data_IF_520205423060
#
_entry.id   IF_520205423060
#
_cell.length_a   1.000
_cell.length_b   1.000
_cell.length_c   1.000
_cell.angle_alpha   90.00
_cell.angle_beta   90.00
_cell.angle_gamma   90.00
#
_symmetry.space_group_name_H-M   'P 1'
#
loop_
_entity.id
_entity.type
_entity.pdbx_description
1 polymer ?
#
# COMPACT_ATOMS: atom_id res chain seq x y z
N UNK A 1 -4.75 -19.85 4.26
CA UNK A 1 -4.72 -19.33 6.03
C UNK A 1 -5.26 -18.04 6.33
N UNK A 2 -6.21 -18.52 7.20
CA UNK A 2 -7.13 -17.38 7.40
C UNK A 2 -6.76 -16.49 8.59
N UNK A 3 -5.85 -15.88 8.36
CA UNK A 3 -5.61 -15.28 10.08
C UNK A 3 -6.73 -14.35 10.56
N UNK A 4 -7.08 -15.01 11.68
CA UNK A 4 -8.27 -14.42 12.87
C UNK A 4 -7.48 -13.87 13.92
N UNK A 5 -7.23 -12.17 14.24
CA UNK A 5 -6.54 -11.92 15.18
C UNK A 5 -7.70 -11.94 16.54
N UNK A 6 -7.13 -11.99 17.58
CA UNK A 6 -7.93 -11.77 18.56
C UNK A 6 -9.00 -10.63 18.74
N UNK A 7 -10.04 -10.52 19.14
CA UNK A 7 -10.89 -9.54 19.88
C UNK A 7 -10.50 -8.32 20.27
N UNK A 8 -9.00 -8.58 21.10
CA UNK A 8 -8.61 -7.97 22.20
C UNK A 8 -7.50 -7.15 20.94
N UNK A 9 -6.52 -7.97 20.47
CA UNK A 9 -5.93 -7.32 19.65
C UNK A 9 -6.38 -6.61 18.51
N UNK A 10 -7.78 -6.79 18.02
CA UNK A 10 -8.52 -5.75 16.83
C UNK A 10 -8.86 -4.53 17.50
N UNK A 11 -9.62 -4.85 18.77
CA UNK A 11 -9.57 -3.82 19.59
C UNK A 11 -8.55 -2.51 19.93
N UNK A 12 -7.29 -3.33 20.53
CA UNK A 12 -6.33 -2.69 20.35
C UNK A 12 -6.00 -1.85 19.36
N UNK A 13 -5.89 -2.02 18.16
CA UNK A 13 -5.23 -2.06 16.95
C UNK A 13 -6.40 -0.44 16.63
N UNK A 14 -7.95 -0.91 16.91
CA UNK A 14 -8.80 0.20 16.49
C UNK A 14 -8.54 1.23 17.43
N UNK A 15 -8.22 1.32 18.86
CA UNK A 15 -8.14 2.26 19.49
C UNK A 15 -6.88 3.13 18.82
N UNK A 16 -5.78 2.08 18.62
CA UNK A 16 -4.62 3.23 18.39
C UNK A 16 -4.91 3.30 17.23
N UNK A 17 -5.86 3.48 15.99
CA UNK A 17 -6.01 4.14 14.90
C UNK A 17 -6.94 5.39 14.88
N UNK A 18 -7.86 5.09 16.14
CA UNK A 18 -8.76 6.36 16.41
C UNK A 18 -7.65 7.60 17.42
N UNK A 19 -6.78 7.14 17.82
CA UNK A 19 -5.86 7.68 18.60
C UNK A 19 -4.86 8.72 17.10
N UNK A 20 -4.31 7.97 16.53
CA UNK A 20 -3.12 7.91 15.65
C UNK A 20 -3.93 9.26 14.21
N UNK A 21 -5.15 8.85 13.96
CA UNK A 21 -6.06 9.77 13.33
C UNK A 21 -6.57 10.85 13.54
N UNK A 22 -6.56 11.17 14.83
CA UNK A 22 -7.09 12.44 15.42
C UNK A 22 -6.43 14.00 15.00
N UNK A 23 -6.99 14.66 14.11
CA UNK A 23 -7.00 15.69 13.44
C UNK A 23 -5.23 16.92 14.19
N UNK A 24 -5.54 16.69 15.37
CA UNK A 24 -4.54 17.63 16.33
C UNK A 24 -3.49 16.89 16.33
N UNK A 25 -3.10 15.32 16.91
CA UNK A 25 -1.68 14.76 16.55
C UNK A 25 -1.28 14.32 15.22
N UNK A 26 -2.32 15.09 14.35
CA UNK A 26 -1.58 14.99 12.46
C UNK A 26 -0.62 15.93 12.52
N UNK A 27 -0.88 17.03 13.18
CA UNK A 27 -0.25 18.46 12.82
C UNK A 27 1.19 17.89 13.47
N UNK A 28 0.93 17.54 14.61
CA UNK A 28 2.44 16.97 15.36
C UNK A 28 3.36 15.90 14.54
N UNK A 29 2.66 15.41 13.87
CA UNK A 29 3.37 14.50 12.88
C UNK A 29 4.00 15.11 11.33
N UNK A 30 3.26 16.26 11.16
CA UNK A 30 3.61 16.53 10.13
C UNK A 30 4.53 18.13 10.32
N UNK A 31 4.60 18.50 11.45
CA UNK A 31 5.53 19.41 11.79
C UNK A 31 7.09 19.00 12.05
N UNK A 32 7.25 17.74 11.94
CA UNK A 32 8.76 17.16 12.45
C UNK A 32 8.62 16.45 10.76
N UNK A 33 8.41 16.11 10.33
CA UNK A 33 9.09 15.56 8.99
C UNK A 33 9.85 16.21 8.48
N UNK A 34 10.05 17.59 8.57
CA UNK A 34 11.11 18.07 8.05
C UNK A 34 12.37 17.57 8.25
N UNK A 35 13.26 17.27 7.09
CA UNK A 35 14.16 16.32 7.47
C UNK A 35 15.54 16.86 8.31
N UNK A 36 15.88 16.70 9.07
CA UNK A 36 17.18 17.04 9.63
C UNK A 36 18.34 16.61 9.35
N UNK A 37 18.54 17.84 8.24
CA UNK A 37 20.14 16.86 7.67
C UNK A 37 20.94 16.74 8.88
N UNK A 38 21.63 15.87 8.28
CA UNK A 38 22.76 15.94 8.97
C UNK A 38 22.75 15.10 10.44
N UNK A 39 22.62 13.70 10.50
CA UNK A 39 24.03 12.83 11.25
C UNK A 39 23.75 12.56 12.48
N UNK A 40 22.93 12.66 13.45
CA UNK A 40 23.03 12.85 14.69
C UNK A 40 22.31 11.93 15.42
N UNK A 41 22.22 10.46 15.81
CA UNK A 41 21.49 9.54 16.62
C UNK A 41 20.65 10.07 17.87
N UNK A 42 21.34 11.23 18.50
CA UNK A 42 20.53 11.86 19.83
C UNK A 42 19.40 12.62 19.67
N UNK A 43 19.02 13.27 18.48
CA UNK A 43 17.22 14.14 17.94
C UNK A 43 16.92 13.09 17.98
N UNK A 44 17.16 11.61 17.37
CA UNK A 44 15.91 10.52 17.05
C UNK A 44 14.84 10.11 18.16
N UNK A 45 15.88 9.77 19.05
CA UNK A 45 15.88 9.09 20.59
C UNK A 45 14.94 10.42 21.42
N UNK A 46 15.37 11.85 21.33
CA UNK A 46 14.68 12.39 21.83
C UNK A 46 13.06 12.81 21.32
N UNK A 47 13.03 12.68 20.43
CA UNK A 47 11.78 12.57 19.33
C UNK A 47 11.37 12.16 19.11
N UNK A 48 11.75 10.48 19.77
CA UNK A 48 11.20 9.17 19.62
C UNK A 48 10.22 9.59 20.89
N UNK A 49 10.92 9.94 22.06
CA UNK A 49 10.21 10.20 23.60
C UNK A 49 9.05 11.16 23.45
N UNK A 50 9.28 12.45 23.03
CA UNK A 50 8.32 13.13 22.82
C UNK A 50 7.02 13.05 22.15
N UNK A 51 6.92 12.32 21.09
CA UNK A 51 5.65 11.46 20.82
C UNK A 51 5.10 10.91 21.63
N UNK A 52 6.58 9.72 22.40
CA UNK A 52 5.83 8.60 23.04
C UNK A 52 4.99 9.39 24.48
N UNK A 53 5.35 10.54 24.76
CA UNK A 53 4.99 11.09 26.15
C UNK A 53 3.44 11.66 25.71
N UNK A 54 3.54 12.36 24.67
CA UNK A 54 2.20 13.30 24.06
C UNK A 54 1.12 11.87 23.46
N UNK A 55 1.27 10.55 23.06
CA UNK A 55 0.32 9.73 23.01
C UNK A 55 0.14 8.96 23.93
N UNK A 56 0.77 9.40 25.20
CA UNK A 56 0.45 8.46 26.85
C UNK A 56 -0.24 9.32 27.18
N UNK A 57 -0.07 10.71 26.76
CA UNK A 57 -0.87 11.86 27.76
C UNK A 57 -2.33 11.91 27.26
N UNK A 58 -2.71 11.78 25.61
CA UNK A 58 -3.69 11.66 24.81
C UNK A 58 -4.20 10.33 25.32
N UNK A 59 -3.85 8.94 25.70
CA UNK A 59 -4.26 7.84 26.25
C UNK A 59 -4.77 7.84 27.26
N UNK A 60 -4.15 8.92 28.71
CA UNK A 60 -4.40 9.04 29.79
C UNK A 60 -6.08 9.51 29.90
N UNK A 61 -5.60 10.60 28.88
CA UNK A 61 -6.83 11.87 29.12
C UNK A 61 -7.61 11.20 28.67
N UNK A 62 -8.05 10.23 27.85
CA UNK A 62 -9.47 9.01 27.21
C UNK A 62 -9.49 8.02 28.33
N UNK A 63 -8.22 8.21 29.33
CA UNK A 63 -8.98 6.95 30.45
C UNK A 63 -8.62 5.64 30.39
N UNK A 64 -7.64 5.48 29.04
CA UNK A 64 -7.32 4.25 29.57
C UNK A 64 -6.43 4.15 30.45
N UNK A 65 -6.61 2.89 30.98
CA UNK A 65 -5.57 2.06 31.98
C UNK A 65 -4.26 1.31 31.33
N UNK A 66 -3.39 1.82 32.30
CA UNK A 66 -2.20 1.92 32.00
C UNK A 66 -1.62 0.78 31.24
N UNK A 67 -2.13 -0.14 31.68
CA UNK A 67 -2.06 -1.68 31.19
C UNK A 67 -2.21 -1.89 29.62
N UNK A 68 -3.31 -1.46 29.31
CA UNK A 68 -3.65 -1.02 27.82
C UNK A 68 -3.01 -0.04 26.82
N UNK A 69 -2.99 1.00 27.91
CA UNK A 69 -2.18 1.85 26.90
C UNK A 69 -0.53 1.80 26.74
N UNK A 70 0.68 1.32 27.44
CA UNK A 70 1.54 0.37 26.66
C UNK A 70 1.55 -0.17 25.74
N UNK A 71 0.32 -1.10 25.83
CA UNK A 71 0.08 -2.13 24.59
C UNK A 71 -0.25 -1.18 23.22
N UNK A 72 -1.33 -0.12 23.12
CA UNK A 72 -1.86 0.47 22.58
C UNK A 72 -0.61 1.73 22.15
N UNK A 73 0.36 2.14 22.77
CA UNK A 73 1.41 2.83 22.39
C UNK A 73 2.88 2.18 21.72
N UNK A 74 2.73 1.07 21.56
CA UNK A 74 3.18 0.19 20.78
C UNK A 74 3.26 -0.43 19.60
N UNK A 75 1.91 0.38 19.35
CA UNK A 75 1.00 0.16 18.15
C UNK A 75 1.08 1.28 17.05
N UNK A 76 1.28 2.31 17.53
CA UNK A 76 1.17 3.53 17.40
C UNK A 76 2.43 3.97 15.84
N UNK A 77 3.96 3.35 16.01
CA UNK A 77 4.60 3.71 15.44
C UNK A 77 4.76 2.45 13.73
N UNK A 78 4.26 1.43 14.00
CA UNK A 78 4.03 0.80 12.80
C UNK A 78 2.54 1.61 11.85
N UNK A 79 1.49 1.66 12.82
CA UNK A 79 0.85 2.66 12.37
C UNK A 79 0.61 3.67 11.41
N UNK A 80 1.76 4.30 12.02
CA UNK A 80 2.27 5.62 11.33
C UNK A 80 3.17 5.37 10.43
N UNK A 81 4.17 4.49 10.31
CA UNK A 81 4.66 3.90 9.37
C UNK A 81 4.25 4.11 8.05
N UNK A 82 3.04 2.89 8.67
CA UNK A 82 2.07 2.45 7.16
C UNK A 82 1.36 3.75 6.46
N UNK A 83 1.47 4.66 7.38
CA UNK A 83 0.67 5.82 6.71
C UNK A 83 1.44 6.57 6.09
N UNK A 84 3.21 6.58 6.67
CA UNK A 84 4.08 7.49 5.95
C UNK A 84 4.29 6.87 4.46
N UNK A 85 4.34 5.61 4.75
CA UNK A 85 4.53 4.92 3.39
C UNK A 85 3.69 5.09 2.27
N UNK A 86 2.39 5.13 2.54
CA UNK A 86 1.00 5.47 1.67
C UNK A 86 1.55 6.49 1.22
N UNK A 87 1.91 7.72 2.03
CA UNK A 87 1.80 9.09 1.38
C UNK A 87 3.29 9.00 0.95
N UNK A 88 4.60 8.60 1.24
CA UNK A 88 5.63 8.06 0.12
C UNK A 88 5.71 7.76 -1.08
N UNK A 89 4.57 6.60 -1.20
CA UNK A 89 4.49 6.13 -2.30
C UNK A 89 3.44 6.90 -3.00
N UNK A 90 2.24 7.62 -2.71
CA UNK A 90 1.30 8.48 -3.34
C UNK A 90 1.59 9.87 -3.72
N UNK A 91 2.86 10.81 -2.81
CA UNK A 91 3.25 11.88 -2.94
C UNK A 91 3.14 12.39 -4.64
N UNK A 92 3.52 11.72 -5.25
CA UNK A 92 3.26 12.52 -6.78
C UNK A 92 2.32 12.68 -7.27
N UNK A 93 0.71 12.73 -6.67
CA UNK A 93 -0.63 13.02 -7.17
C UNK A 93 -0.86 14.33 -6.59
N UNK A 94 0.11 14.42 -5.31
CA UNK A 94 -0.40 15.35 -4.11
C UNK A 94 0.51 16.24 -4.01
N UNK A 95 0.27 17.58 -4.32
CA UNK A 95 1.64 18.56 -3.78
C UNK A 95 1.02 18.73 -2.06
N UNK A 96 0.21 18.86 -1.52
CA UNK A 96 -0.10 19.43 -0.10
C UNK A 96 -1.56 19.11 0.24
N UNK A 97 -2.62 18.16 -0.55
CA UNK A 97 -3.96 18.63 0.37
C UNK A 97 -4.37 17.16 0.45
N UNK A 98 -3.60 16.35 0.15
CA UNK A 98 -4.15 14.56 0.47
C UNK A 98 -3.81 13.51 1.12
N UNK A 99 -4.92 12.85 1.61
CA UNK A 99 -4.57 11.88 2.80
C UNK A 99 -4.53 12.72 4.32
N UNK A 100 -5.74 13.38 4.25
CA UNK A 100 -6.42 13.51 5.62
C UNK A 100 -6.72 12.09 5.99
N UNK A 101 -6.43 11.52 7.44
CA UNK A 101 -6.37 10.27 7.45
C UNK A 101 -7.88 9.79 7.40
N UNK A 102 -8.90 10.52 7.46
CA UNK A 102 -10.39 10.34 7.13
C UNK A 102 -10.76 9.72 5.85
N UNK A 103 -9.97 9.57 5.04
CA UNK A 103 -9.71 9.28 3.38
C UNK A 103 -9.60 7.44 3.44
N UNK A 104 -8.61 7.30 4.83
CA UNK A 104 -7.19 5.78 4.56
C UNK A 104 -8.46 5.11 5.24
N UNK A 105 -8.57 4.09 4.80
CA UNK A 105 -9.30 2.68 4.79
C UNK A 105 -8.29 2.12 5.54
N UNK A 106 -8.42 2.26 6.90
CA UNK A 106 -7.95 0.89 7.65
C UNK A 106 -7.80 -0.72 7.67
N UNK A 107 -7.24 -1.59 7.89
CA UNK A 107 -7.89 -2.75 8.20
C UNK A 107 -7.46 -3.32 9.43
N UNK A 108 -8.21 -4.34 10.15
CA UNK A 108 -8.57 -4.33 11.67
C UNK A 108 -6.87 -5.38 12.51
N UNK A 109 -5.92 -4.75 11.29
CA UNK A 109 -4.11 -5.47 11.48
C UNK A 109 -3.95 -4.16 11.96
N UNK A 110 -4.63 -3.20 11.49
CA UNK A 110 -3.32 -1.68 11.22
C UNK A 110 -2.91 -1.11 10.34
N UNK A 111 -3.23 -1.87 9.09
CA UNK A 111 -2.35 -1.45 7.98
C UNK A 111 -3.35 -0.83 7.28
N UNK A 112 -3.05 0.03 6.05
CA UNK A 112 -3.83 -0.25 4.87
C UNK A 112 -4.15 -1.19 3.91
N UNK A 113 -5.64 -0.59 3.88
CA UNK A 113 -6.50 -1.31 2.86
C UNK A 113 -6.34 -0.19 1.55
N UNK A 114 -4.86 -0.43 0.56
CA UNK A 114 -4.61 0.56 0.00
C UNK A 114 -5.78 0.33 -1.40
N UNK A 115 -6.35 -0.63 -1.81
CA UNK A 115 -7.21 -1.04 -2.71
C UNK A 115 -8.56 -0.11 -2.22
N UNK A 116 -8.63 -0.41 -1.24
CA UNK A 116 -10.17 0.53 -1.03
C UNK A 116 -10.00 1.91 -0.74
N UNK A 117 -8.73 2.63 0.49
CA UNK A 117 -8.56 3.78 0.11
C UNK A 117 -8.59 4.20 -1.51
N UNK A 118 -7.84 3.44 -2.35
CA UNK A 118 -7.65 4.47 -3.40
C UNK A 118 -9.28 4.46 -4.26
N UNK A 119 -10.23 3.32 -3.79
CA UNK A 119 -11.40 3.11 -4.67
C UNK A 119 -12.23 4.81 -3.92
N UNK A 120 -12.26 4.92 -2.59
CA UNK A 120 -12.49 6.34 -2.29
C UNK A 120 -12.41 7.31 -2.63
N UNK A 121 -10.66 7.59 -2.42
CA UNK A 121 -10.14 9.26 -3.71
C UNK A 121 -10.70 9.15 -4.23
N UNK A 122 -10.56 8.08 -5.14
CA UNK A 122 -11.01 7.80 -6.56
C UNK A 122 -12.59 8.30 -6.69
N UNK A 123 -13.34 8.12 -6.12
CA UNK A 123 -14.66 8.51 -5.90
C UNK A 123 -15.42 9.92 -5.48
N UNK A 124 -14.20 10.22 -4.61
CA UNK A 124 -14.43 11.63 -4.03
C UNK A 124 -15.01 12.90 -4.66
N UNK A 125 -15.51 13.22 -4.49
CA UNK A 125 -15.90 14.75 -5.19
C UNK A 125 -15.03 15.75 -4.84
N UNK A 126 -13.62 15.24 -3.60
CA UNK A 126 -13.34 16.57 -3.15
C UNK A 126 -12.03 16.67 -3.83
N UNK A 127 -11.16 15.57 -4.79
CA UNK A 127 -10.53 15.77 -5.63
C UNK A 127 -10.54 16.11 -7.19
N UNK A 128 -10.01 16.56 -7.92
CA UNK A 128 -10.25 16.67 -9.17
C UNK A 128 -9.78 15.39 -10.05
N UNK A 129 -9.83 16.04 -11.26
CA UNK A 129 -9.79 14.84 -12.48
C UNK A 129 -7.96 14.06 -12.68
N UNK A 130 -7.25 15.85 -12.24
CA UNK A 130 -6.09 15.34 -12.14
C UNK A 130 -5.50 14.51 -11.10
N UNK A 131 -5.93 14.22 -9.93
CA UNK A 131 -5.60 13.74 -8.74
C UNK A 131 -6.55 12.34 -9.03
N UNK A 132 -7.64 11.87 -9.29
CA UNK A 132 -8.68 10.86 -9.65
C UNK A 132 -7.83 9.95 -10.81
N UNK A 133 -7.45 10.39 -11.89
CA UNK A 133 -7.40 9.46 -12.85
C UNK A 133 -5.45 8.91 -13.08
N UNK A 134 -4.80 9.64 -12.09
CA UNK A 134 -4.02 8.50 -11.99
C UNK A 134 -4.03 8.03 -11.00
N UNK A 135 -4.17 7.70 -10.02
CA UNK A 135 -4.73 6.88 -8.84
C UNK A 135 -5.53 5.90 -9.29
N UNK A 136 -6.87 6.46 -9.96
CA UNK A 136 -7.87 4.44 -11.04
C UNK A 136 -6.77 4.10 -11.77
N UNK A 137 -5.77 4.59 -12.59
CA UNK A 137 -4.97 4.21 -13.75
C UNK A 137 -4.08 3.27 -12.77
N UNK A 138 -3.41 3.37 -11.49
CA UNK A 138 -2.25 2.69 -10.91
C UNK A 138 -2.99 1.56 -10.15
N UNK A 139 -4.37 1.97 -9.95
CA UNK A 139 -5.07 0.65 -9.16
C UNK A 139 -5.55 -0.27 -9.81
N UNK A 140 -5.71 0.23 -11.33
CA UNK A 140 -6.32 -0.91 -12.27
C UNK A 140 -8.25 -0.77 -11.91
N UNK A 141 -8.33 0.62 -11.53
CA UNK A 141 -9.86 0.97 -11.00
C UNK A 141 -10.19 1.35 -12.58
N UNK A 142 -10.89 -0.04 -13.50
CA UNK A 142 -10.98 -0.06 -14.83
C UNK A 142 -12.61 0.89 -15.17
N UNK A 143 -13.39 0.88 -14.31
CA UNK A 143 -14.44 1.48 -14.33
C UNK A 143 -14.72 3.19 -14.42
N UNK A 144 -13.62 3.13 -13.21
CA UNK A 144 -13.56 4.35 -12.56
C UNK A 144 -12.56 5.15 -13.63
N UNK A 145 -11.68 4.93 -14.58
CA UNK A 145 -10.91 5.23 -15.13
C UNK A 145 -11.71 5.37 -16.83
N UNK A 146 -12.16 4.69 -16.68
CA UNK A 146 -13.45 4.82 -17.97
C UNK A 146 -14.67 5.99 -17.49
N UNK A 147 -14.80 6.03 -16.72
CA UNK A 147 -15.71 6.85 -16.22
C UNK A 147 -15.11 8.35 -16.23
N UNK A 148 -14.01 8.30 -15.34
CA UNK A 148 -13.12 9.89 -15.17
C UNK A 148 -13.20 10.44 -16.80
N UNK A 149 -12.63 9.45 -17.45
CA UNK A 149 -11.86 9.60 -18.78
C UNK A 149 -13.00 10.37 -19.81
N UNK A 150 -14.70 9.80 -19.73
CA UNK A 150 -15.40 10.09 -20.51
C UNK A 150 -15.93 11.40 -20.33
N UNK A 151 -15.92 12.00 -18.69
CA UNK A 151 -15.90 12.97 -18.13
C UNK A 151 -15.10 14.22 -17.97
N UNK A 152 -14.36 13.63 -18.46
CA UNK A 152 -13.01 14.66 -18.31
C UNK A 152 -12.83 15.47 -19.69
N UNK A 153 -12.69 16.67 -19.83
CA UNK A 153 -12.70 17.85 -20.82
C UNK A 153 -11.63 17.57 -21.43
N UNK A 154 -11.81 18.50 -22.77
CA UNK A 154 -10.73 18.36 -23.92
C UNK A 154 -9.11 18.63 -23.04
N UNK A 155 -9.30 19.99 -22.95
CA UNK A 155 -8.28 20.65 -21.56
C UNK A 155 -7.69 20.03 -20.43
N UNK A 156 -8.57 19.18 -19.82
CA UNK A 156 -7.81 18.36 -19.05
C UNK A 156 -6.58 17.14 -19.30
N UNK A 157 -7.55 16.67 -20.46
CA UNK A 157 -6.89 15.68 -21.01
C UNK A 157 -5.55 15.97 -21.61
N UNK A 158 -5.49 17.21 -22.56
CA UNK A 158 -4.27 18.00 -22.79
C UNK A 158 -3.47 18.11 -21.73
N UNK A 159 -3.93 18.64 -20.59
CA UNK A 159 -2.75 18.84 -18.95
C UNK A 159 -2.55 17.88 -18.45
N UNK A 160 -2.82 16.66 -18.92
CA UNK A 160 -2.94 15.21 -18.02
C UNK A 160 -1.48 14.98 -17.57
N UNK A 161 -0.22 14.70 -18.92
CA UNK A 161 0.70 14.46 -18.85
C UNK A 161 1.58 15.69 -18.11
N UNK A 162 1.55 16.98 -18.67
CA UNK A 162 1.97 17.91 -17.92
C UNK A 162 2.16 17.83 -16.64
N UNK A 163 0.69 17.67 -16.36
CA UNK A 163 0.69 17.97 -14.95
C UNK A 163 1.75 16.74 -13.76
N UNK A 164 1.37 15.52 -14.72
CA UNK A 164 2.13 14.53 -13.96
C UNK A 164 3.27 14.57 -14.21
N UNK A 165 3.79 15.42 -14.76
CA UNK A 165 5.36 15.64 -15.09
C UNK A 165 5.49 16.67 -13.90
N UNK A 166 4.74 17.72 -13.85
CA UNK A 166 5.78 18.76 -12.62
C UNK A 166 5.14 18.44 -11.52
N UNK A 167 4.37 17.50 -11.18
CA UNK A 167 4.18 17.07 -9.75
C UNK A 167 5.03 16.27 -9.37
N UNK A 168 6.33 15.89 -9.98
CA UNK A 168 7.76 15.27 -10.25
C UNK A 168 7.31 13.43 -9.90
N UNK A 169 6.24 13.20 -11.16
CA UNK A 169 6.04 11.99 -10.34
C UNK A 169 6.85 10.30 -10.94
N UNK A 170 6.85 9.57 -9.81
CA UNK A 170 7.64 8.14 -10.14
C UNK A 170 7.17 7.89 -11.86
N UNK A 171 8.35 7.48 -12.33
CA UNK A 171 8.05 6.91 -13.47
C UNK A 171 7.27 5.59 -14.19
N UNK A 172 6.43 5.08 -12.96
CA UNK A 172 6.06 3.75 -13.20
C UNK A 172 4.52 4.01 -12.90
N UNK A 173 4.09 5.41 -12.71
CA UNK A 173 2.58 6.07 -12.54
C UNK A 173 2.55 6.95 -13.42
N UNK A 174 3.37 7.56 -14.54
CA UNK A 174 3.84 8.22 -15.37
C UNK A 174 3.43 7.09 -16.83
N UNK A 175 4.29 5.62 -16.67
CA UNK A 175 3.74 4.82 -17.82
C UNK A 175 2.72 4.83 -17.71
N UNK A 176 1.91 3.98 -16.54
CA UNK A 176 0.84 3.67 -16.64
C UNK A 176 -0.04 4.40 -16.87
N UNK A 177 -0.13 5.53 -16.77
CA UNK A 177 -1.15 6.23 -17.12
C UNK A 177 -1.17 6.77 -18.59
N UNK A 178 -0.22 6.76 -19.22
CA UNK A 178 0.64 7.14 -20.43
C UNK A 178 -0.21 5.95 -22.02
N UNK A 179 -0.31 4.40 -21.00
CA UNK A 179 -0.36 3.47 -21.06
C UNK A 179 -2.30 3.56 -21.42
N UNK A 180 -3.01 3.50 -20.25
CA UNK A 180 -4.24 4.21 -19.79
C UNK A 180 -5.01 4.57 -20.94
N UNK A 181 -4.31 6.47 -21.07
CA UNK A 181 -4.82 6.99 -21.98
C UNK A 181 -4.69 6.53 -23.77
N UNK A 182 -3.32 5.71 -24.10
CA UNK A 182 -3.50 5.43 -25.32
C UNK A 182 -4.32 4.58 -25.69
N UNK A 183 -4.63 3.64 -24.44
CA UNK A 183 -5.59 2.47 -24.47
C UNK A 183 -7.37 3.28 -25.29
N UNK A 184 -7.28 4.32 -24.57
CA UNK A 184 -8.81 4.82 -24.35
C UNK A 184 -8.83 6.10 -25.85
N UNK A 185 -7.43 6.59 -26.09
CA UNK A 185 -7.62 7.01 -27.20
C UNK A 185 -8.00 6.24 -28.22
N UNK A 186 -7.39 4.95 -28.64
CA UNK A 186 -7.40 3.84 -29.56
C UNK A 186 -9.25 3.19 -29.53
N UNK A 187 -10.14 4.08 -29.03
CA UNK A 187 -11.34 4.04 -29.09
C UNK A 187 -12.08 2.11 -28.15
N UNK A 188 -10.39 2.13 -27.73
CA UNK A 188 -10.64 1.03 -26.93
C UNK A 188 -12.44 0.70 -25.97
N UNK A 189 -12.84 1.63 -25.17
CA UNK A 189 -13.91 2.11 -24.51
C UNK A 189 -14.92 1.08 -25.14
N UNK A 190 -14.72 0.65 -26.53
CA UNK A 190 -15.87 -0.71 -26.96
C UNK A 190 -15.74 -2.34 -27.37
N UNK A 191 -14.23 -2.40 -27.20
CA UNK A 191 -14.02 -3.56 -27.61
C UNK A 191 -12.52 -4.22 -27.01
N UNK A 192 -12.65 -5.84 -26.44
CA UNK A 192 -11.70 -6.03 -26.09
C UNK A 192 -10.14 -5.57 -24.70
N UNK A 193 -10.38 -4.74 -24.15
CA UNK A 193 -10.52 -4.29 -22.30
C UNK A 193 -9.02 -5.52 -22.53
N UNK A 194 -9.06 -6.94 -22.22
CA UNK A 194 -8.09 -7.68 -22.05
C UNK A 194 -6.67 -7.87 -22.40
N UNK A 195 -6.79 -7.34 -23.96
CA UNK A 195 -5.53 -7.69 -24.42
C UNK A 195 -4.12 -6.32 -24.54
N UNK A 196 -4.79 -5.35 -23.79
CA UNK A 196 -3.63 -4.16 -23.35
C UNK A 196 -3.93 -3.97 -22.31
N UNK A 197 -4.49 -4.56 -21.34
CA UNK A 197 -4.24 -4.96 -19.92
C UNK A 197 -3.20 -5.47 -19.69
N UNK A 198 -2.77 -7.00 -20.84
CA UNK A 198 -1.73 -7.74 -20.79
C UNK A 198 -0.30 -6.71 -21.42
N UNK A 199 -0.42 -5.87 -22.03
CA UNK A 199 0.55 -5.01 -22.42
C UNK A 199 1.35 -4.59 -20.85
N UNK A 200 0.28 -3.94 -20.40
CA UNK A 200 0.34 -3.61 -18.74
C UNK A 200 1.36 -4.16 -17.50
N UNK A 201 1.22 -5.42 -17.79
CA UNK A 201 1.76 -6.97 -16.42
C UNK A 201 3.39 -6.92 -16.90
N UNK A 202 3.78 -5.94 -17.84
CA UNK A 202 5.11 -5.76 -18.48
C UNK A 202 5.81 -4.82 -18.09
N UNK A 203 5.01 -3.74 -17.65
CA UNK A 203 5.61 -2.65 -17.32
C UNK A 203 6.27 -2.62 -15.65
N UNK A 204 7.48 -2.48 -15.49
CA UNK A 204 8.43 -1.96 -14.35
C UNK A 204 7.51 -1.36 -13.02
N UNK A 205 6.87 -1.86 -11.98
CA UNK A 205 6.58 -0.95 -11.11
C UNK A 205 5.26 -0.47 -10.61
N UNK A 206 4.10 -1.31 -11.73
CA UNK A 206 2.79 -1.14 -11.97
C UNK A 206 2.26 -1.97 -10.90
N UNK A 207 1.04 -1.64 -10.04
CA UNK A 207 0.77 -2.51 -9.34
C UNK A 207 -0.16 -3.42 -10.03
N UNK A 208 0.52 -4.30 -9.39
CA UNK A 208 0.14 -5.80 -10.10
C UNK A 208 -2.17 -6.08 -10.03
N UNK A 209 -1.92 -6.39 -11.55
CA UNK A 209 -3.45 -6.43 -11.81
C UNK A 209 -4.56 -7.03 -10.79
N UNK A 210 -5.51 -6.58 -10.71
CA UNK A 210 -6.34 -7.27 -9.65
C UNK A 210 -6.30 -8.83 -10.14
N UNK A 211 -6.92 -9.77 -8.70
CA UNK A 211 -6.61 -11.28 -8.80
C UNK A 211 -7.73 -12.16 -10.38
N UNK A 212 -8.76 -11.38 -10.49
CA UNK A 212 -10.22 -11.36 -11.64
C UNK A 212 -9.35 -11.63 -12.81
N UNK A 213 -8.12 -10.48 -13.06
CA UNK A 213 -7.23 -10.48 -14.46
C UNK A 213 -6.19 -11.64 -14.42
N UNK A 214 -5.94 -12.46 -13.44
CA UNK A 214 -4.93 -13.47 -13.04
C UNK A 214 -5.51 -14.94 -13.37
N UNK A 215 -6.88 -15.15 -13.07
CA UNK A 215 -7.15 -16.30 -14.08
C UNK A 215 -7.54 -16.26 -15.72
N UNK A 216 -7.29 -14.89 -16.00
CA UNK A 216 -7.80 -14.71 -17.28
C UNK A 216 -6.30 -14.75 -18.46
N UNK A 217 -5.17 -14.59 -17.86
CA UNK A 217 -3.65 -14.90 -18.15
C UNK A 217 -3.05 -16.42 -18.35
N UNK A 218 -2.47 -16.58 -19.52
CA UNK A 218 -1.63 -17.73 -19.34
C UNK A 218 -0.89 -17.89 -18.20
N UNK A 219 -0.26 -19.46 -18.02
CA UNK A 219 0.55 -19.94 -17.24
C UNK A 219 1.92 -19.21 -17.39
N UNK A 220 2.04 -18.67 -18.04
CA UNK A 220 3.70 -18.34 -18.28
C UNK A 220 3.53 -16.73 -18.20
N UNK A 221 2.27 -16.08 -18.17
CA UNK A 221 2.22 -14.63 -18.12
C UNK A 221 1.82 -14.75 -16.55
N UNK A 222 1.13 -15.51 -16.03
CA UNK A 222 1.20 -15.24 -14.26
C UNK A 222 2.23 -15.53 -13.48
N UNK A 223 3.08 -16.69 -14.05
CA UNK A 223 4.65 -16.82 -13.81
C UNK A 223 5.42 -15.40 -13.73
N UNK A 224 5.44 -14.65 -15.11
CA UNK A 224 6.49 -13.23 -15.28
C UNK A 224 5.58 -12.31 -14.45
N UNK A 225 4.20 -12.35 -13.87
CA UNK A 225 3.66 -11.06 -13.05
C UNK A 225 4.09 -12.02 -12.03
N UNK A 226 4.17 -13.13 -11.23
CA UNK A 226 4.81 -13.22 -9.87
C UNK A 226 6.53 -13.17 -9.64
N UNK A 227 7.16 -13.24 -10.86
CA UNK A 227 8.51 -12.46 -10.28
C UNK A 227 8.70 -11.45 -10.48
N UNK A 228 7.85 -10.66 -11.53
CA UNK A 228 7.96 -8.79 -11.39
C UNK A 228 7.53 -8.70 -9.69
N UNK A 229 6.37 -9.44 -9.30
CA UNK A 229 6.30 -9.13 -7.90
C UNK A 229 6.97 -9.21 -6.51
N UNK A 230 7.75 -10.38 -7.10
CA UNK A 230 9.17 -10.88 -6.31
C UNK A 230 10.04 -9.87 -6.56
N UNK A 231 9.95 -8.93 -7.39
CA UNK A 231 11.51 -8.19 -7.75
C UNK A 231 10.55 -6.83 -7.56
N UNK A 232 9.83 -6.11 -8.30
CA UNK A 232 9.93 -4.84 -8.30
C UNK A 232 8.42 -4.13 -6.92
N UNK A 233 7.97 -5.11 -6.29
CA UNK A 233 7.16 -4.66 -5.40
C UNK A 233 7.68 -5.39 -3.93
N UNK A 234 8.60 -5.91 -3.98
CA UNK A 234 8.98 -6.57 -2.67
C UNK A 234 9.68 -6.06 -1.69
N UNK A 235 9.02 -5.73 -0.53
CA UNK A 235 9.49 -5.07 0.25
C UNK A 235 8.82 -3.18 0.65
N UNK A 236 7.68 -3.19 -0.22
CA UNK A 236 7.35 -2.20 -0.33
C UNK A 236 5.76 -2.27 0.20
N UNK A 237 5.18 -1.47 0.71
CA UNK A 237 3.79 -1.47 1.58
C UNK A 237 2.85 -2.05 0.43
N UNK A 238 2.98 -1.51 -0.68
CA UNK A 238 1.82 -1.93 -2.04
C UNK A 238 2.20 -3.79 -1.91
N UNK A 239 3.38 -3.85 -2.23
CA UNK A 239 3.21 -5.26 -2.37
C UNK A 239 3.21 -6.13 -1.14
N UNK A 240 3.59 -5.91 0.07
CA UNK A 240 3.26 -6.72 1.35
C UNK A 240 0.81 -6.29 0.77
N UNK A 241 0.65 -5.83 0.86
CA UNK A 241 -1.40 -5.37 0.50
C UNK A 241 -1.40 -6.59 -0.17
N UNK A 242 -0.73 -6.22 -1.39
CA UNK A 242 -0.92 -7.26 -2.93
C UNK A 242 -0.66 -8.81 -2.20
N UNK A 243 0.74 -8.85 -1.81
CA UNK A 243 0.61 -10.29 -1.23
C UNK A 243 -0.35 -11.34 -0.19
N UNK A 244 -1.09 -10.07 0.52
CA UNK A 244 -1.92 -10.73 1.19
C UNK A 244 -3.36 -11.26 0.81
N UNK A 245 -3.11 -10.21 -0.26
CA UNK A 245 -4.72 -10.41 -0.81
C UNK A 245 -4.94 -11.97 -2.24
N UNK A 246 -3.67 -12.09 -2.59
CA UNK A 246 -3.11 -13.64 -3.08
C UNK A 246 -3.98 -15.41 -2.58
N UNK A 247 -4.40 -15.96 -3.19
CA UNK A 247 -4.94 -17.09 -3.06
C UNK A 247 -3.63 -17.88 -2.37
N UNK A 248 -3.82 -18.63 -1.19
CA UNK A 248 -3.40 -19.49 -0.10
C UNK A 248 -1.68 -20.21 -0.67
N UNK A 249 -2.16 -20.96 -1.93
CA UNK A 249 -1.58 -21.89 -3.13
C UNK A 249 -0.61 -21.09 -3.59
N UNK A 250 -1.24 -19.44 -4.52
CA UNK A 250 0.07 -18.57 -4.65
C UNK A 250 0.69 -17.82 -4.08
N UNK A 251 0.71 -17.96 -3.10
CA UNK A 251 1.57 -17.37 -1.86
C UNK A 251 2.81 -18.47 -1.41
N UNK A 252 1.95 -19.80 -1.09
CA UNK A 252 3.01 -21.01 -1.21
C UNK A 252 3.76 -21.10 -2.74
N UNK A 253 3.35 -20.83 -3.49
CA UNK A 253 3.97 -21.31 -4.75
C UNK A 253 4.71 -19.99 -4.89
N UNK A 254 5.12 -19.03 -4.86
CA UNK A 254 6.04 -17.50 -4.59
C UNK A 254 7.25 -17.70 -3.50
N UNK A 255 6.30 -18.66 -2.45
CA UNK A 255 7.67 -18.94 -1.23
C UNK A 255 8.48 -19.54 -1.52
N UNK A 256 8.27 -20.85 -2.19
CA UNK A 256 8.74 -21.53 -3.04
C UNK A 256 9.81 -20.97 -3.79
N UNK A 257 9.48 -20.19 -4.69
CA UNK A 257 10.04 -19.51 -5.55
C UNK A 257 11.49 -18.70 -5.18
N UNK A 258 10.67 -18.21 -3.90
CA UNK A 258 11.45 -17.00 -3.80
C UNK A 258 11.43 -17.23 -1.87
N UNK A 259 11.95 -17.62 -1.08
CA UNK A 259 12.07 -17.73 0.00
C UNK A 259 12.29 -16.90 1.24
N UNK A 260 13.51 -16.75 0.92
CA UNK A 260 14.24 -15.05 1.28
C UNK A 260 13.39 -14.05 1.62
N UNK A 261 12.80 -13.35 0.53
CA UNK A 261 11.90 -12.72 -0.12
C UNK A 261 10.37 -12.78 1.01
N UNK A 262 10.01 -14.12 0.81
CA UNK A 262 8.62 -14.51 1.36
C UNK A 262 8.88 -14.35 2.94
N UNK A 263 10.09 -14.76 3.61
CA UNK A 263 10.39 -14.64 4.94
C UNK A 263 10.43 -13.06 5.62
N UNK A 264 11.41 -12.32 4.40
CA UNK A 264 11.26 -10.76 4.86
C UNK A 264 10.20 -10.04 4.91
N UNK A 265 8.80 -10.46 4.11
CA UNK A 265 7.58 -10.08 4.66
C UNK A 265 7.60 -9.73 6.23
N UNK A 266 7.32 -10.98 6.60
CA UNK A 266 7.41 -11.20 7.96
C UNK A 266 7.75 -10.36 8.86
N UNK A 267 8.83 -9.98 8.60
CA UNK A 267 9.56 -9.08 9.71
C UNK A 267 9.19 -7.76 9.79
N UNK A 268 8.30 -7.47 8.63
CA UNK A 268 7.64 -6.14 8.78
C UNK A 268 5.88 -6.46 9.42
N UNK A 269 5.44 -5.19 9.58
CA UNK A 269 4.05 -4.98 10.18
C UNK A 269 3.09 -5.35 8.88
N UNK A 270 1.97 -5.87 9.64
CA UNK A 270 2.21 -6.67 10.47
C UNK A 270 2.20 -8.14 11.05
N UNK A 271 2.85 -8.75 10.51
CA UNK A 271 3.16 -10.13 10.75
C UNK A 271 4.44 -10.50 11.11
N UNK A 272 5.15 -10.25 12.38
CA UNK A 272 6.40 -10.26 12.99
C UNK A 272 5.85 -11.44 13.87
N UNK A 273 4.57 -11.34 14.07
CA UNK A 273 4.30 -12.40 15.12
C UNK A 273 4.20 -14.08 14.26
N UNK A 274 4.32 -13.89 13.32
CA UNK A 274 3.73 -15.45 12.09
C UNK A 274 5.23 -15.44 11.63
N UNK A 275 6.14 -14.38 11.93
CA UNK A 275 7.15 -14.51 11.55
C UNK A 275 7.94 -16.18 11.45
N UNK A 276 7.81 -16.28 12.90
CA UNK A 276 8.45 -17.62 13.62
C UNK A 276 8.07 -18.86 12.91
N UNK A 277 6.78 -18.74 12.82
CA UNK A 277 5.89 -20.05 12.43
C UNK A 277 6.10 -20.06 11.12
N UNK A 278 5.87 -18.89 10.25
CA UNK A 278 6.50 -19.35 8.66
C UNK A 278 7.85 -20.01 8.35
N UNK A 279 8.55 -19.55 9.26
CA UNK A 279 10.24 -19.83 9.19
C UNK A 279 9.95 -21.35 9.47
N UNK A 280 9.47 -21.96 10.37
CA UNK A 280 9.36 -23.11 11.06
C UNK A 280 8.63 -24.14 9.56
N UNK A 281 7.64 -23.42 9.45
CA UNK A 281 6.95 -24.31 7.53
C UNK A 281 7.92 -24.75 6.47
N UNK A 282 8.96 -23.21 6.40
CA UNK A 282 9.63 -23.79 5.42
C UNK A 282 11.03 -24.11 5.78
N UNK A 283 11.48 -24.62 7.32
CA UNK A 283 12.22 -25.47 7.35
C UNK A 283 11.89 -26.65 7.26
N UNK A 284 10.85 -27.09 7.89
CA UNK A 284 10.14 -28.75 7.49
C UNK A 284 10.10 -28.90 6.14
N UNK A 285 9.46 -27.91 5.26
CA UNK A 285 9.55 -27.95 3.61
C UNK A 285 11.00 -28.19 3.40
N UNK A 286 12.08 -27.78 3.47
CA UNK A 286 13.05 -28.36 3.14
C UNK A 286 13.70 -29.41 3.45
N UNK A 287 13.13 -30.28 4.31
CA UNK A 287 14.06 -31.44 5.03
C UNK A 287 13.12 -32.97 4.02
N UNK A 288 12.30 -32.71 3.04
CA UNK A 288 11.88 -33.37 2.48
C UNK A 288 13.06 -32.98 0.86
N UNK A 289 13.70 -31.86 0.57
CA UNK A 289 14.67 -31.90 0.06
C UNK A 289 15.90 -32.87 0.47
N UNK A 290 16.20 -33.74 0.54
CA UNK A 290 17.63 -34.61 0.57
C UNK A 290 18.44 -34.03 -0.57
N UNK A 291 19.52 -33.25 0.53
CA UNK A 291 20.59 -32.94 -0.51
C UNK A 291 21.22 -34.23 -1.33
N UNK A 292 21.25 -34.66 -2.30
CA UNK A 292 22.02 -35.38 -3.23
C UNK A 292 23.22 -34.33 -3.19
N UNK A 293 23.97 -34.60 -2.41
CA UNK A 293 25.46 -33.90 -2.86
C UNK A 293 25.71 -34.96 -3.36
#
# INVERSE_FOLDING_TARGET
>A
MNFVASLKRIALVKVAIIIFNNPENQDIVRKSDRPISDGLCSVNEIYTLSKYLYFKQKCSNCGIPNVLMEKILQLIPPIRRQFEDWRYEHSFNFRHDFGQMNDICWSFLGTIDYMETAKRLVRSEDFTFFQRFPVACFYWLTNDVLRLWLAASTTEKENLIPYIIDCGSRKNILSAVKQWIKWLEDGAVQKRHYKYLKKLIHFPGVIPPPFEIWQKLSTEEVKCLRRRILRDHFGTSIGRDFFFRMDANIRMELFKQDAHSALSMHLHWPLQTEFLEMAKRLYSSMDGFIFFM
#
